data_IF_728647407620
#
_entry.id   IF_728647407620
#
_cell.length_a   1.000
_cell.length_b   1.000
_cell.length_c   1.000
_cell.angle_alpha   90.00
_cell.angle_beta   90.00
_cell.angle_gamma   90.00
#
_symmetry.space_group_name_H-M   'P 1'
#
loop_
_entity.id
_entity.type
_entity.pdbx_description
1 polymer ?
#
# COMPACT_ATOMS: atom_id res chain seq x y z
N UNK A 1 -19.03 46.40 13.02
CA UNK A 1 -19.62 46.33 11.64
C UNK A 1 -18.89 44.86 11.28
N UNK A 2 -20.09 43.82 11.34
CA UNK A 2 -20.19 41.78 10.86
C UNK A 2 -19.73 42.23 8.99
N UNK A 3 -18.51 41.92 9.36
CA UNK A 3 -18.09 41.71 7.52
C UNK A 3 -18.63 39.91 7.22
N UNK A 4 -19.84 40.52 6.46
CA UNK A 4 -20.17 38.19 6.08
C UNK A 4 -19.24 38.20 5.17
N UNK A 5 -18.61 36.96 5.06
CA UNK A 5 -17.52 36.87 3.90
C UNK A 5 -18.79 35.56 3.26
N UNK A 6 -18.60 35.74 1.68
CA UNK A 6 -19.26 34.48 1.39
C UNK A 6 -18.46 33.71 0.31
N UNK A 7 -18.85 32.58 0.84
CA UNK A 7 -17.66 31.58 -0.04
C UNK A 7 -18.64 31.20 -1.38
N UNK A 8 -17.76 31.38 -2.31
CA UNK A 8 -18.36 31.14 -3.72
C UNK A 8 -18.78 30.06 -4.17
N UNK A 9 -19.27 29.06 -3.09
CA UNK A 9 -19.97 28.01 -3.15
C UNK A 9 -21.34 27.66 -3.22
N UNK A 10 -21.97 26.72 -3.86
CA UNK A 10 -23.22 26.11 -4.02
C UNK A 10 -23.20 24.60 -3.78
N UNK A 11 -23.51 24.02 -2.62
CA UNK A 11 -23.49 22.78 -1.99
C UNK A 11 -24.19 22.05 -3.67
N UNK A 12 -24.15 21.18 -4.24
CA UNK A 12 -25.04 20.06 -4.90
C UNK A 12 -25.54 19.40 -3.89
N UNK A 13 -27.03 18.76 -4.39
CA UNK A 13 -27.68 18.42 -3.25
C UNK A 13 -27.38 16.46 -2.86
N UNK A 14 -26.94 16.17 -3.47
CA UNK A 14 -25.87 14.95 -3.30
C UNK A 14 -24.49 15.30 -2.16
N UNK A 15 -24.00 15.96 -2.04
CA UNK A 15 -23.50 16.55 -1.15
C UNK A 15 -23.70 16.95 0.35
N UNK A 16 -25.02 17.88 0.33
CA UNK A 16 -25.61 18.02 1.18
C UNK A 16 -25.62 17.45 2.97
N UNK A 17 -25.72 15.83 2.91
CA UNK A 17 -25.63 14.77 3.56
C UNK A 17 -23.96 15.06 4.41
N UNK A 18 -23.26 15.32 3.28
CA UNK A 18 -21.44 15.50 3.40
C UNK A 18 -21.34 16.56 4.37
N UNK A 19 -21.60 17.75 4.12
CA UNK A 19 -21.30 19.00 4.66
C UNK A 19 -22.12 18.56 5.94
N UNK A 20 -23.67 18.12 6.18
CA UNK A 20 -24.26 18.23 7.48
C UNK A 20 -23.90 17.00 8.49
N UNK A 21 -22.47 16.43 8.27
CA UNK A 21 -22.01 15.51 9.23
C UNK A 21 -21.75 15.78 10.05
N UNK A 22 -21.99 15.02 11.53
CA UNK A 22 -21.73 15.38 12.77
C UNK A 22 -20.33 14.54 13.19
N UNK A 23 -20.22 13.46 12.86
CA UNK A 23 -20.02 12.37 13.25
C UNK A 23 -18.22 12.78 12.87
N UNK A 24 -17.03 12.72 13.37
CA UNK A 24 -15.36 13.25 13.51
C UNK A 24 -14.48 12.38 12.50
N UNK A 25 -15.26 11.12 11.75
CA UNK A 25 -14.40 10.42 10.83
C UNK A 25 -15.22 9.87 9.73
N UNK A 26 -15.17 10.11 8.75
CA UNK A 26 -15.92 10.50 7.30
C UNK A 26 -15.29 9.24 5.72
N UNK A 27 -16.31 8.35 5.38
CA UNK A 27 -16.03 8.18 4.18
C UNK A 27 -16.90 8.67 3.15
N UNK A 28 -15.90 9.31 1.97
CA UNK A 28 -16.97 9.86 0.95
C UNK A 28 -16.26 8.94 -0.52
N UNK A 29 -17.08 8.32 -0.86
CA UNK A 29 -16.82 7.44 -2.20
C UNK A 29 -17.81 7.91 -3.27
N UNK A 30 -17.57 8.82 -4.35
CA UNK A 30 -18.17 9.37 -5.36
C UNK A 30 -17.55 9.05 -6.66
N UNK A 31 -18.01 8.91 -7.93
CA UNK A 31 -17.77 8.41 -8.83
C UNK A 31 -16.97 10.21 -9.60
N UNK A 32 -16.11 9.82 -11.01
CA UNK A 32 -15.04 10.49 -11.12
C UNK A 32 -16.08 11.88 -11.59
N UNK A 33 -15.65 12.99 -12.13
CA UNK A 33 -16.05 13.83 -12.08
C UNK A 33 -17.52 14.43 -11.11
N UNK A 34 -17.56 13.51 -9.81
CA UNK A 34 -18.61 13.84 -8.93
C UNK A 34 -18.94 15.52 -8.36
N UNK A 35 -17.26 15.92 -8.25
CA UNK A 35 -17.12 17.31 -8.15
C UNK A 35 -16.32 17.08 -6.02
N UNK A 36 -15.96 15.90 -5.70
CA UNK A 36 -15.41 15.73 -4.32
C UNK A 36 -14.34 16.59 -3.98
N UNK A 37 -13.62 16.93 -5.06
CA UNK A 37 -12.70 18.37 -4.29
C UNK A 37 -13.11 19.21 -4.06
N UNK A 38 -13.84 19.92 -4.78
CA UNK A 38 -14.50 21.64 -4.41
C UNK A 38 -15.48 20.97 -3.11
N UNK A 39 -16.15 19.88 -3.68
CA UNK A 39 -16.85 19.90 -2.12
C UNK A 39 -15.59 19.99 -0.90
N UNK A 40 -15.06 19.04 -0.82
CA UNK A 40 -14.27 18.44 0.51
C UNK A 40 -14.09 20.06 0.75
N UNK A 41 -12.82 20.92 0.07
CA UNK A 41 -12.10 22.19 -0.01
C UNK A 41 -13.32 22.56 0.94
N UNK A 42 -14.31 23.09 0.01
CA UNK A 42 -15.56 23.67 0.77
C UNK A 42 -15.93 23.80 2.34
N UNK A 43 -16.01 22.66 2.43
CA UNK A 43 -16.12 21.93 3.71
C UNK A 43 -15.39 22.37 4.65
N UNK A 44 -13.80 21.79 4.06
CA UNK A 44 -12.70 22.24 5.19
C UNK A 44 -12.90 24.07 5.57
N UNK A 45 -12.94 24.90 4.68
CA UNK A 45 -13.17 26.22 4.45
C UNK A 45 -13.93 26.60 5.87
N UNK A 46 -15.38 26.11 5.11
CA UNK A 46 -16.40 26.42 6.48
C UNK A 46 -15.56 26.02 8.08
N UNK A 47 -15.04 24.80 7.57
CA UNK A 47 -15.01 24.32 9.08
C UNK A 47 -13.67 25.19 9.73
N UNK A 48 -12.54 25.80 9.00
CA UNK A 48 -11.75 26.63 9.38
C UNK A 48 -12.17 27.76 9.73
N UNK A 49 -12.91 28.33 9.40
CA UNK A 49 -14.02 29.79 9.66
C UNK A 49 -14.45 29.89 10.67
N UNK A 50 -15.20 28.39 11.15
CA UNK A 50 -15.95 28.41 12.31
C UNK A 50 -15.23 28.40 13.48
N UNK A 51 -14.13 27.20 13.15
CA UNK A 51 -13.42 27.00 14.19
C UNK A 51 -12.99 28.41 15.06
N UNK A 52 -13.53 28.14 16.69
CA UNK A 52 -12.75 29.55 17.37
C UNK A 52 -11.55 29.54 18.30
N UNK A 53 -11.13 28.21 17.68
CA UNK A 53 -9.39 27.79 18.09
C UNK A 53 -8.52 29.06 17.59
N UNK A 54 -7.95 29.88 17.81
CA UNK A 54 -6.62 30.49 16.83
C UNK A 54 -5.39 29.46 16.61
N UNK A 55 -5.19 30.00 15.20
CA UNK A 55 -4.22 29.49 14.53
C UNK A 55 -4.91 27.79 14.50
N UNK A 56 -5.94 27.66 14.36
CA UNK A 56 -6.63 25.72 13.98
C UNK A 56 -5.67 25.64 12.29
N UNK A 57 -5.17 24.45 12.38
CA UNK A 57 -4.80 23.95 11.39
C UNK A 57 -5.67 22.88 10.20
N UNK A 58 -5.72 22.98 8.77
CA UNK A 58 -6.24 21.88 8.35
C UNK A 58 -5.67 21.35 6.90
N UNK A 59 -5.36 20.18 7.13
CA UNK A 59 -4.68 19.51 5.77
C UNK A 59 -5.35 19.18 4.38
N UNK A 60 -5.02 19.47 3.54
CA UNK A 60 -5.86 19.04 2.35
C UNK A 60 -4.58 17.59 2.09
N UNK A 61 -4.92 16.49 1.29
CA UNK A 61 -3.25 15.33 1.12
C UNK A 61 -4.07 14.59 -0.15
N UNK A 62 -3.28 14.64 -1.22
CA UNK A 62 -3.34 13.87 -2.01
C UNK A 62 -2.15 13.29 -1.68
N UNK A 63 -2.48 11.90 -2.87
CA UNK A 63 -1.19 10.60 -3.26
C UNK A 63 0.20 11.92 -3.50
N UNK A 64 0.08 12.66 -4.49
CA UNK A 64 1.56 13.47 -4.65
C UNK A 64 0.88 15.23 -4.86
N UNK A 65 2.01 14.95 -4.22
CA UNK A 65 2.09 16.94 -3.75
C UNK A 65 1.68 17.93 -4.95
N UNK A 66 2.32 17.33 -6.65
CA UNK A 66 1.98 17.84 -7.16
C UNK A 66 0.44 18.17 -8.08
N UNK A 67 -0.30 16.51 -7.47
CA UNK A 67 -1.62 16.59 -8.38
C UNK A 67 -2.17 17.45 -6.85
N UNK A 68 -2.16 17.67 -5.75
CA UNK A 68 -2.42 18.80 -4.99
C UNK A 68 -2.62 19.93 -5.36
N UNK A 69 -0.86 20.24 -5.57
CA UNK A 69 -0.86 21.76 -6.41
C UNK A 69 -1.59 22.17 -7.83
N UNK A 70 -1.89 20.79 -8.43
CA UNK A 70 -2.45 20.92 -9.98
C UNK A 70 -3.64 21.05 -9.65
N UNK A 71 -4.16 20.38 -8.95
CA UNK A 71 -6.40 20.07 -8.67
C UNK A 71 -6.28 21.07 -7.82
N UNK A 72 -6.06 21.00 -6.40
CA UNK A 72 -6.68 21.71 -5.15
C UNK A 72 -6.45 22.89 -4.86
N UNK A 73 -5.30 23.33 -5.46
CA UNK A 73 -4.85 24.92 -5.07
C UNK A 73 -5.48 25.64 -5.22
N UNK A 74 -5.73 25.77 -7.04
CA UNK A 74 -6.96 26.60 -7.59
C UNK A 74 -8.22 26.78 -6.98
N UNK A 75 -8.69 25.95 -6.47
CA UNK A 75 -9.73 25.54 -5.87
C UNK A 75 -9.96 25.89 -4.66
N UNK A 76 -8.61 26.13 -4.08
CA UNK A 76 -8.59 26.31 -2.63
C UNK A 76 -8.18 28.33 -2.68
N UNK A 77 -7.67 28.47 -3.81
CA UNK A 77 -7.42 30.24 -4.06
C UNK A 77 -8.64 30.85 -4.07
N UNK A 78 -9.65 29.85 -5.05
CA UNK A 78 -10.85 30.18 -5.63
C UNK A 78 -12.04 30.97 -4.70
N UNK A 79 -11.73 29.40 -3.89
CA UNK A 79 -12.97 29.61 -2.59
C UNK A 79 -12.76 30.61 -1.47
N UNK A 80 -11.72 30.79 -1.39
CA UNK A 80 -10.91 31.18 0.08
C UNK A 80 -10.62 32.79 -0.46
N UNK A 81 -11.10 33.13 -1.75
CA UNK A 81 -10.95 34.44 -2.55
C UNK A 81 -11.38 35.99 -1.55
N UNK A 82 -12.31 35.83 -0.62
CA UNK A 82 -12.77 36.67 0.23
C UNK A 82 -12.69 36.62 1.81
N UNK A 83 -11.76 36.06 2.06
CA UNK A 83 -11.86 34.85 3.33
C UNK A 83 -9.96 34.52 3.67
N UNK A 84 -9.03 34.66 2.71
CA UNK A 84 -7.72 34.58 2.99
C UNK A 84 -6.62 36.06 2.99
N UNK A 85 -5.94 36.43 3.90
CA UNK A 85 -5.41 37.15 4.42
C UNK A 85 -3.78 36.93 3.83
N UNK A 86 -3.63 35.41 3.41
CA UNK A 86 -2.09 35.34 2.62
C UNK A 86 -2.10 34.27 2.12
N UNK A 87 -1.50 34.55 0.99
CA UNK A 87 -1.64 32.52 0.02
C UNK A 87 -0.12 32.72 -0.15
N UNK A 88 0.75 31.18 -0.09
CA UNK A 88 2.07 31.06 0.19
C UNK A 88 1.81 29.79 -1.28
N UNK A 89 2.44 30.35 -2.34
CA UNK A 89 2.83 29.09 -3.71
C UNK A 89 3.42 28.31 -3.64
N UNK A 90 4.47 28.43 -2.65
CA UNK A 90 5.72 27.93 -2.18
C UNK A 90 5.44 26.90 -1.68
N UNK A 91 4.81 26.75 -0.54
CA UNK A 91 4.02 26.11 0.81
C UNK A 91 2.87 25.38 0.85
N UNK A 92 2.22 25.78 -0.27
CA UNK A 92 0.88 25.72 -0.67
C UNK A 92 -0.25 25.55 0.72
N UNK A 93 -0.36 27.20 1.14
CA UNK A 93 -1.02 27.46 2.12
C UNK A 93 -1.97 28.55 2.01
N UNK A 94 -2.94 28.35 2.39
CA UNK A 94 -3.94 29.94 2.81
C UNK A 94 -4.12 30.03 4.04
N UNK A 95 -3.99 31.24 4.57
CA UNK A 95 -4.52 31.29 5.75
C UNK A 95 -5.47 32.62 6.10
N UNK A 96 -6.43 32.29 6.96
CA UNK A 96 -7.87 32.95 6.69
C UNK A 96 -7.64 33.84 7.47
N UNK A 97 -8.39 34.91 7.79
CA UNK A 97 -8.95 36.07 8.66
C UNK A 97 -8.94 36.17 10.04
N UNK A 98 -9.57 34.72 10.66
CA UNK A 98 -9.59 34.32 12.01
C UNK A 98 -7.85 33.59 12.19
N UNK A 99 -7.21 33.60 11.40
CA UNK A 99 -5.80 33.20 11.66
C UNK A 99 -5.71 31.70 11.39
N UNK A 100 -7.26 31.00 11.63
CA UNK A 100 -6.63 29.50 10.55
C UNK A 100 -5.98 29.27 9.59
N UNK A 101 -5.51 28.22 9.61
CA UNK A 101 -4.73 28.03 7.94
C UNK A 101 -5.28 26.38 7.50
N UNK A 102 -5.01 26.64 6.01
CA UNK A 102 -5.50 25.28 5.47
C UNK A 102 -4.25 25.02 4.01
N UNK A 103 -3.18 23.99 4.55
CA UNK A 103 -2.09 23.94 3.58
C UNK A 103 -2.40 22.54 3.17
N UNK A 104 -1.99 22.04 1.42
CA UNK A 104 -1.79 20.87 1.04
C UNK A 104 -0.75 20.42 1.08
N UNK A 105 -0.91 19.02 0.75
CA UNK A 105 -0.19 17.88 0.92
C UNK A 105 0.41 16.69 0.24
N UNK A 106 1.17 16.63 -0.11
CA UNK A 106 1.25 14.82 -0.61
C UNK A 106 1.59 14.11 0.19
N UNK A 107 1.24 12.81 0.04
CA UNK A 107 1.23 11.67 0.96
C UNK A 107 2.67 10.94 0.83
N UNK A 108 3.31 11.83 -0.90
CA UNK A 108 4.95 10.67 -1.23
C UNK A 108 5.62 11.28 -0.43
N UNK A 109 5.57 12.17 0.78
CA UNK A 109 6.36 12.93 1.50
C UNK A 109 5.87 13.28 3.03
N UNK A 110 4.97 11.76 3.26
CA UNK A 110 4.19 11.93 4.68
C UNK A 110 5.08 12.40 5.85
N UNK A 111 6.36 12.37 5.97
CA UNK A 111 7.34 12.48 6.90
C UNK A 111 7.17 14.62 7.09
N UNK A 112 7.29 14.94 5.98
CA UNK A 112 7.09 16.61 6.27
C UNK A 112 6.15 16.80 7.21
N UNK A 113 4.75 16.09 7.10
CA UNK A 113 3.46 16.65 8.50
C UNK A 113 3.79 15.77 9.52
N UNK A 114 4.95 14.85 10.07
CA UNK A 114 5.38 14.53 11.65
C UNK A 114 5.51 15.72 12.25
N UNK A 115 5.03 16.06 13.40
CA UNK A 115 4.96 16.73 14.30
C UNK A 115 3.80 17.88 14.01
N UNK A 116 3.33 17.82 13.15
CA UNK A 116 2.43 18.65 12.90
C UNK A 116 0.99 18.45 13.56
N UNK A 117 0.02 19.39 14.06
CA UNK A 117 -1.33 18.90 14.56
C UNK A 117 -2.42 19.36 13.93
N UNK A 118 -2.92 18.80 13.53
CA UNK A 118 -4.69 19.00 12.67
C UNK A 118 -6.18 19.47 13.44
N UNK A 119 -6.45 20.03 13.27
CA UNK A 119 -8.12 20.07 13.72
C UNK A 119 -8.83 19.63 12.72
N UNK A 120 -8.51 19.06 11.77
CA UNK A 120 -9.10 18.70 10.31
C UNK A 120 -8.70 18.28 9.33
N UNK A 121 -8.25 16.97 8.73
CA UNK A 121 -7.82 16.64 7.87
C UNK A 121 -9.40 15.77 6.63
N UNK A 122 -8.24 16.17 5.39
CA UNK A 122 -9.31 15.43 3.96
C UNK A 122 -8.18 14.59 2.88
N UNK A 123 -8.28 13.42 3.14
CA UNK A 123 -7.16 12.75 2.16
C UNK A 123 -7.93 12.59 0.74
N UNK A 124 -7.12 13.09 -0.25
CA UNK A 124 -7.91 12.68 -1.48
C UNK A 124 -7.18 11.27 -1.90
N UNK A 125 -8.08 11.03 -2.96
CA UNK A 125 -7.69 9.60 -3.23
C UNK A 125 -6.89 8.62 -2.42
N UNK A 126 -7.81 8.25 -1.10
CA UNK A 126 -6.95 7.49 -0.46
C UNK A 126 -6.68 5.98 -0.97
N UNK A 127 -7.37 5.60 -2.02
CA UNK A 127 -7.22 4.17 -2.30
C UNK A 127 -5.54 4.63 -3.05
N UNK A 128 -4.93 5.26 -3.64
CA UNK A 128 -3.59 5.44 -3.84
C UNK A 128 -2.65 5.83 -3.12
N UNK A 129 -2.85 5.88 -1.71
CA UNK A 129 -1.82 5.60 -0.36
C UNK A 129 -1.43 4.49 -0.31
N UNK A 130 0.28 5.12 0.35
CA UNK A 130 0.58 3.62 1.33
C UNK A 130 -0.11 3.51 2.44
N UNK A 131 -0.68 2.13 2.84
CA UNK A 131 -1.51 1.92 3.95
C UNK A 131 -0.87 2.90 5.22
N UNK A 132 0.68 2.63 5.63
CA UNK A 132 1.48 3.00 7.03
C UNK A 132 1.00 4.54 7.17
N UNK A 133 0.77 5.15 6.13
CA UNK A 133 0.45 6.83 6.38
C UNK A 133 -0.70 7.16 7.23
N UNK A 134 -1.84 6.14 7.13
CA UNK A 134 -2.92 7.04 8.13
C UNK A 134 -1.96 6.64 9.28
N UNK A 135 -2.29 5.92 9.33
CA UNK A 135 -1.65 5.32 11.02
C UNK A 135 -0.71 5.45 11.61
N UNK A 136 0.97 6.13 10.82
CA UNK A 136 1.88 6.65 11.30
C UNK A 136 2.00 7.53 11.47
N UNK A 137 1.19 8.73 11.00
CA UNK A 137 1.75 10.47 10.40
C UNK A 137 0.57 10.78 10.91
N UNK A 138 -0.89 10.43 10.00
CA UNK A 138 -1.90 11.44 10.28
C UNK A 138 -2.46 10.97 11.42
N UNK A 139 -2.70 10.33 11.82
CA UNK A 139 -3.70 9.43 13.33
C UNK A 139 -3.08 10.11 14.38
N UNK A 140 -1.54 10.15 14.54
CA UNK A 140 -1.27 10.98 15.50
C UNK A 140 -1.39 12.48 15.58
N UNK A 141 -0.78 12.85 14.21
CA UNK A 141 -1.61 14.43 14.08
C UNK A 141 -2.93 15.08 14.51
N UNK A 142 -3.56 13.80 14.34
CA UNK A 142 -5.25 14.37 14.71
C UNK A 142 -5.57 14.08 16.12
N UNK A 143 -4.38 13.64 16.81
CA UNK A 143 -4.95 13.19 18.36
C UNK A 143 -5.04 13.93 19.30
N UNK A 144 -3.67 15.35 19.38
CA UNK A 144 -4.12 16.12 20.38
C UNK A 144 -5.15 17.27 19.97
N UNK A 145 -5.77 17.16 19.01
CA UNK A 145 -6.68 18.36 19.04
C UNK A 145 -7.90 17.66 19.02
N UNK A 146 -8.11 16.41 18.83
CA UNK A 146 -9.45 15.70 18.08
C UNK A 146 -9.73 15.64 17.07
N UNK A 147 -8.65 16.21 15.87
CA UNK A 147 -9.58 16.26 14.92
C UNK A 147 -9.97 15.12 13.57
N UNK A 148 -10.98 16.39 13.13
CA UNK A 148 -11.51 15.20 11.88
C UNK A 148 -10.64 14.62 10.81
N UNK A 149 -11.30 13.48 10.62
CA UNK A 149 -10.67 12.99 9.22
C UNK A 149 -12.16 12.47 8.24
N UNK A 150 -11.47 13.09 6.75
CA UNK A 150 -12.44 12.79 5.80
C UNK A 150 -11.52 11.61 4.82
N UNK A 151 -12.05 10.45 4.28
CA UNK A 151 -11.20 9.79 3.60
C UNK A 151 -12.18 9.77 1.85
N UNK A 152 -11.19 10.34 1.28
CA UNK A 152 -12.21 10.53 -0.08
C UNK A 152 -11.30 9.59 -1.60
N UNK A 153 -12.66 9.62 -2.26
CA UNK A 153 -11.61 8.94 -3.24
C UNK A 153 -13.13 8.47 -4.47
N UNK A 154 -12.11 7.60 -5.26
CA UNK A 154 -12.41 6.46 -6.71
C UNK A 154 -12.12 4.98 -5.92
N UNK A 155 -13.34 3.89 -5.82
CA UNK A 155 -12.70 3.08 -5.36
C UNK A 155 -11.56 2.29 -6.44
N UNK A 156 -10.90 1.91 -6.16
CA UNK A 156 -9.61 1.05 -6.62
C UNK A 156 -9.28 -0.65 -6.27
N UNK A 157 -10.15 -1.79 -5.96
CA UNK A 157 -10.42 -2.65 -5.59
C UNK A 157 -10.50 -2.90 -4.05
N UNK A 158 -10.03 -3.80 -3.74
CA UNK A 158 -10.48 -4.18 -2.49
C UNK A 158 -8.96 -3.84 -1.41
N UNK A 159 -8.98 -2.48 -1.13
CA UNK A 159 -7.70 -2.07 -0.76
C UNK A 159 -7.55 -1.67 0.63
N UNK A 160 -7.00 -0.47 1.56
CA UNK A 160 -7.40 0.01 2.85
C UNK A 160 -8.48 0.80 2.58
N UNK A 161 -8.58 1.75 1.24
CA UNK A 161 -10.23 2.67 1.46
C UNK A 161 -11.29 1.56 1.06
N UNK A 162 -11.32 0.25 1.08
CA UNK A 162 -12.33 -0.77 0.99
C UNK A 162 -12.57 -1.08 2.63
N UNK A 163 -11.61 -1.14 3.13
CA UNK A 163 -11.45 -1.35 4.75
C UNK A 163 -11.95 -0.29 5.67
N UNK A 164 -11.43 1.11 5.30
CA UNK A 164 -12.62 2.06 5.53
C UNK A 164 -13.86 2.20 5.31
N UNK A 165 -14.70 2.40 4.20
CA UNK A 165 -15.68 2.11 3.69
C UNK A 165 -16.82 0.90 4.47
N UNK A 166 -16.12 -0.35 4.39
CA UNK A 166 -16.60 -1.32 5.62
C UNK A 166 -17.10 -0.84 6.72
N UNK A 167 -16.02 -0.21 7.55
CA UNK A 167 -16.04 0.65 9.02
C UNK A 167 -17.03 1.19 9.09
N UNK A 168 -17.08 2.41 8.18
CA UNK A 168 -17.48 3.83 7.72
C UNK A 168 -19.33 2.76 8.08
N UNK A 169 -19.37 1.72 7.10
CA UNK A 169 -20.72 1.42 7.00
C UNK A 169 -21.45 0.58 8.31
N UNK A 170 -20.25 -0.26 8.94
CA UNK A 170 -20.62 -0.77 10.19
C UNK A 170 -20.63 0.10 11.73
N UNK A 171 -19.67 1.33 11.84
CA UNK A 171 -20.58 1.81 12.83
C UNK A 171 -20.99 3.83 12.55
N UNK A 172 -22.10 3.40 11.88
CA UNK A 172 -22.63 4.67 11.51
C UNK A 172 -22.68 5.67 12.84
N UNK A 173 -22.67 5.49 13.78
CA UNK A 173 -22.37 6.23 15.00
C UNK A 173 -21.34 7.25 15.02
N UNK A 174 -20.50 6.50 14.81
CA UNK A 174 -18.80 7.14 15.10
C UNK A 174 -18.09 7.73 13.40
N UNK A 175 -18.75 6.98 12.57
CA UNK A 175 -18.85 7.60 10.84
C UNK A 175 -19.68 8.00 10.17
N UNK A 176 -19.47 8.54 9.46
CA UNK A 176 -20.17 9.24 8.11
C UNK A 176 -19.58 8.48 7.03
N UNK A 177 -20.86 7.65 5.95
CA UNK A 177 -20.49 7.05 4.99
C UNK A 177 -21.21 7.59 4.01
N UNK A 178 -20.84 8.69 2.62
CA UNK A 178 -21.31 8.70 1.30
C UNK A 178 -21.34 7.72 0.59
N UNK A 179 -22.00 6.98 -0.78
CA UNK A 179 -21.27 6.29 -1.39
C UNK A 179 -22.37 6.93 -2.65
N UNK A 180 -21.47 7.49 -3.88
CA UNK A 180 -22.28 8.41 -4.59
C UNK A 180 -22.24 7.51 -6.44
N UNK A 181 -22.64 6.89 -6.42
CA UNK A 181 -22.50 6.50 -8.01
C UNK A 181 -23.29 6.78 -8.97
N UNK A 182 -22.92 7.38 -10.30
CA UNK A 182 -23.53 7.89 -11.64
C UNK A 182 -24.32 7.84 -11.39
N UNK A 183 -24.86 6.41 -11.74
CA UNK A 183 -26.63 5.88 -11.88
C UNK A 183 -27.24 7.02 -10.74
N UNK A 184 -27.12 7.27 -9.26
CA UNK A 184 -27.36 7.68 -8.45
C UNK A 184 -27.60 8.90 -8.13
N UNK A 185 -26.22 9.81 -8.52
CA UNK A 185 -25.84 10.96 -8.08
C UNK A 185 -26.83 11.92 -8.99
N UNK A 186 -27.09 11.42 -10.34
CA UNK A 186 -27.74 12.19 -11.48
C UNK A 186 -26.87 13.36 -11.67
N UNK A 187 -25.39 13.45 -11.46
CA UNK A 187 -24.51 14.64 -11.81
C UNK A 187 -24.11 14.75 -12.78
N UNK A 188 -24.38 14.10 -13.89
CA UNK A 188 -23.48 13.78 -15.47
C UNK A 188 -24.81 13.67 -16.05
N UNK A 189 -24.34 14.09 -17.25
CA UNK A 189 -25.78 14.01 -18.37
C UNK A 189 -25.87 12.30 -19.27
N UNK A 190 -26.99 11.43 -18.87
CA UNK A 190 -27.33 10.32 -19.81
C UNK A 190 -26.54 10.25 -20.76
N UNK A 191 -26.07 10.60 -21.76
CA UNK A 191 -25.77 10.77 -23.02
C UNK A 191 -24.02 10.19 -22.76
N UNK A 192 -23.55 11.26 -21.62
CA UNK A 192 -22.03 11.06 -21.56
C UNK A 192 -21.52 9.91 -20.42
N UNK A 193 -22.70 9.48 -19.99
CA UNK A 193 -22.69 7.99 -19.05
C UNK A 193 -22.50 6.81 -20.46
N UNK A 194 -23.63 7.16 -21.28
CA UNK A 194 -23.74 6.30 -22.42
C UNK A 194 -22.07 5.57 -23.09
N UNK A 195 -21.48 7.36 -23.70
CA UNK A 195 -20.15 7.53 -23.98
C UNK A 195 -19.18 6.98 -23.34
N UNK A 196 -19.10 6.93 -22.28
CA UNK A 196 -18.34 6.56 -21.25
C UNK A 196 -18.40 4.86 -21.15
N UNK A 197 -19.65 4.30 -21.48
CA UNK A 197 -19.89 2.80 -21.41
C UNK A 197 -19.62 2.38 -22.44
N UNK A 198 -19.74 2.66 -23.88
CA UNK A 198 -19.16 2.69 -24.98
C UNK A 198 -17.48 2.50 -24.98
N UNK A 199 -16.73 3.42 -24.20
CA UNK A 199 -15.29 3.83 -24.74
C UNK A 199 -14.60 3.04 -23.79
N UNK A 200 -15.48 2.69 -22.51
CA UNK A 200 -14.41 1.95 -21.31
C UNK A 200 -15.11 0.14 -20.92
N UNK A 201 -13.50 0.04 -20.14
CA UNK A 201 -14.60 -1.95 -20.24
C UNK A 201 -15.33 -1.59 -19.24
N UNK A 202 -16.35 -2.54 -19.10
CA UNK A 202 -17.20 -2.81 -17.81
C UNK A 202 -16.89 -2.69 -16.47
N UNK A 203 -15.52 -2.86 -16.42
CA UNK A 203 -14.56 -3.00 -15.29
C UNK A 203 -14.40 -1.74 -14.51
N UNK A 204 -13.89 -1.28 -15.85
CA UNK A 204 -13.42 0.08 -15.52
C UNK A 204 -14.85 1.22 -15.62
N UNK A 205 -16.00 1.27 -16.18
CA UNK A 205 -17.13 1.75 -15.80
C UNK A 205 -17.53 1.55 -14.37
N UNK A 206 -17.70 0.62 -13.97
CA UNK A 206 -18.24 -0.01 -12.47
C UNK A 206 -17.07 0.84 -11.57
N UNK A 207 -15.86 0.46 -11.59
CA UNK A 207 -14.93 1.29 -11.10
C UNK A 207 -15.12 2.99 -11.09
N UNK A 208 -15.07 3.56 -12.06
CA UNK A 208 -15.33 4.99 -12.47
C UNK A 208 -16.22 6.04 -12.02
N UNK A 209 -17.22 5.13 -12.69
CA UNK A 209 -18.77 5.79 -12.36
C UNK A 209 -19.77 4.92 -11.39
N UNK A 210 -19.72 3.39 -11.12
CA UNK A 210 -20.34 2.96 -10.01
C UNK A 210 -20.19 3.06 -8.91
N UNK A 211 -19.04 3.13 -8.35
CA UNK A 211 -17.95 3.29 -7.50
C UNK A 211 -17.85 1.79 -7.07
N UNK A 212 -17.95 0.55 -7.64
CA UNK A 212 -17.82 -0.41 -7.28
C UNK A 212 -16.30 -0.56 -7.00
N UNK A 213 -16.10 -1.50 -5.45
CA UNK A 213 -14.75 -1.98 -5.09
C UNK A 213 -14.78 -3.28 -5.69
N UNK A 214 -15.60 -4.25 -6.27
CA UNK A 214 -15.64 -5.66 -6.59
C UNK A 214 -14.78 -5.68 -8.09
N UNK A 215 -14.47 -4.55 -8.92
CA UNK A 215 -13.44 -4.34 -10.21
C UNK A 215 -11.97 -4.36 -10.13
N UNK A 216 -11.43 -5.03 -10.92
CA UNK A 216 -10.17 -5.60 -10.45
C UNK A 216 -9.82 -4.23 -10.80
N UNK A 217 -8.74 -4.34 -10.09
CA UNK A 217 -7.51 -2.96 -10.49
C UNK A 217 -7.12 -3.02 -11.64
N UNK A 218 -7.21 -1.98 -12.63
CA UNK A 218 -7.48 -2.01 -14.49
C UNK A 218 -5.63 -1.80 -14.46
N UNK A 219 -5.38 -2.85 -15.32
CA UNK A 219 -3.60 -2.65 -15.79
C UNK A 219 -2.84 -3.28 -14.32
N UNK A 220 -3.19 -3.89 -13.21
CA UNK A 220 -2.62 -4.62 -12.72
C UNK A 220 -1.71 -5.96 -12.83
N UNK A 221 -0.67 -5.66 -12.69
CA UNK A 221 0.07 -7.24 -13.35
C UNK A 221 0.43 -8.39 -12.30
N UNK A 222 -0.65 -8.11 -11.15
CA UNK A 222 -0.22 -9.93 -9.92
C UNK A 222 -1.80 -9.06 -9.43
N UNK A 223 -3.59 -8.78 -9.59
CA UNK A 223 -4.16 -8.55 -9.26
C UNK A 223 -5.19 -9.94 -9.22
N UNK A 224 -5.20 -10.81 -10.36
CA UNK A 224 -5.99 -11.59 -10.38
C UNK A 224 -5.08 -13.10 -9.39
N UNK A 225 -4.05 -13.24 -9.74
CA UNK A 225 -2.87 -14.18 -8.85
C UNK A 225 -2.87 -13.65 -7.44
N UNK A 226 -3.31 -12.63 -6.73
CA UNK A 226 -2.98 -12.26 -5.33
C UNK A 226 -4.55 -12.20 -4.81
N UNK A 227 -6.09 -12.03 -5.56
CA UNK A 227 -6.96 -12.90 -5.55
C UNK A 227 -7.20 -13.99 -5.45
N UNK A 228 -6.85 -14.86 -6.48
CA UNK A 228 -6.80 -16.51 -5.94
C UNK A 228 -6.21 -16.54 -4.95
N UNK A 229 -5.00 -15.89 -4.17
CA UNK A 229 -3.83 -16.17 -3.23
C UNK A 229 -5.06 -16.01 -2.20
N UNK A 230 -5.92 -14.80 -2.33
CA UNK A 230 -6.96 -15.02 -0.89
C UNK A 230 -7.96 -15.61 -0.81
N UNK A 231 -8.59 -16.02 -2.17
CA UNK A 231 -10.16 -16.85 -2.41
C UNK A 231 -9.34 -18.09 -1.63
N UNK A 232 -7.83 -18.59 -1.72
CA UNK A 232 -7.71 -20.13 -1.49
C UNK A 232 -7.22 -20.08 -0.23
N UNK A 233 -7.19 -19.07 0.85
CA UNK A 233 -6.56 -19.09 2.11
C UNK A 233 -5.27 -19.01 2.15
N UNK A 234 -4.42 -18.49 0.74
CA UNK A 234 -2.75 -18.54 1.08
C UNK A 234 -2.47 -17.48 1.92
N UNK A 235 -3.16 -16.22 1.59
CA UNK A 235 -3.17 -14.77 2.39
C UNK A 235 -3.39 -14.82 4.00
N UNK A 236 -2.80 -15.40 5.02
CA UNK A 236 -3.23 -16.41 6.00
C UNK A 236 -2.14 -16.03 7.11
N UNK A 237 -1.86 -16.31 8.64
CA UNK A 237 -1.13 -16.88 9.40
C UNK A 237 -0.51 -17.42 9.10
N UNK A 238 1.21 -17.18 8.62
CA UNK A 238 2.47 -18.06 7.82
C UNK A 238 3.49 -17.83 9.29
N UNK A 239 3.58 -18.92 9.93
CA UNK A 239 4.29 -19.45 10.66
C UNK A 239 5.86 -19.99 10.59
N UNK A 240 7.16 -18.87 11.34
CA UNK A 240 8.51 -19.14 10.76
C UNK A 240 8.85 -20.79 11.43
N UNK A 241 9.62 -21.23 10.51
CA UNK A 241 10.04 -22.52 10.75
C UNK A 241 11.46 -22.52 11.30
N UNK A 242 11.94 -23.02 12.69
CA UNK A 242 13.16 -22.54 12.75
C UNK A 242 14.07 -23.30 12.32
N UNK A 243 13.40 -24.52 11.43
CA UNK A 243 14.59 -25.30 10.66
C UNK A 243 14.76 -25.31 9.52
N UNK A 244 13.88 -24.02 8.90
CA UNK A 244 14.20 -23.74 7.44
C UNK A 244 15.11 -22.15 7.25
N UNK A 245 16.31 -21.97 6.85
CA UNK A 245 16.67 -21.01 7.01
C UNK A 245 15.98 -19.67 6.15
N UNK A 246 15.62 -18.56 6.62
CA UNK A 246 15.04 -17.51 6.16
C UNK A 246 15.97 -16.43 5.33
N UNK A 247 15.48 -16.36 3.79
CA UNK A 247 15.84 -15.83 2.51
C UNK A 247 15.12 -14.32 2.70
N UNK A 248 16.05 -13.78 2.36
CA UNK A 248 15.82 -11.78 1.89
C UNK A 248 15.74 -11.95 0.29
N UNK A 249 15.22 -10.75 0.20
CA UNK A 249 15.34 -10.22 -1.53
C UNK A 249 14.59 -8.89 -0.95
N UNK A 250 15.75 -7.90 -1.77
CA UNK A 250 16.01 -6.90 -1.56
C UNK A 250 15.77 -5.98 -2.82
N UNK A 251 14.71 -5.07 -3.09
CA UNK A 251 14.92 -3.17 -3.37
C UNK A 251 15.06 -2.46 -3.13
N UNK A 252 16.49 -2.04 -3.18
CA UNK A 252 17.79 -1.00 -2.69
C UNK A 252 17.53 0.06 -3.43
N UNK A 253 16.66 1.32 -2.65
CA UNK A 253 16.74 2.81 -2.99
C UNK A 253 17.66 3.56 -2.39
N UNK A 254 18.27 4.41 -3.19
CA UNK A 254 19.36 5.09 -2.23
C UNK A 254 18.79 6.50 -1.61
N UNK A 255 17.47 7.17 -2.48
CA UNK A 255 16.30 8.42 -2.36
C UNK A 255 15.06 7.77 -1.95
N UNK A 256 14.82 6.68 -2.42
CA UNK A 256 13.47 6.36 -2.54
C UNK A 256 13.71 5.07 -1.43
N UNK A 257 12.05 4.26 -1.14
CA UNK A 257 11.92 3.01 -0.78
C UNK A 257 13.52 2.17 -0.97
N UNK A 258 13.49 1.75 0.35
CA UNK A 258 14.25 -0.05 0.30
C UNK A 258 12.84 -0.81 0.88
N UNK A 259 13.22 -1.37 -0.08
CA UNK A 259 11.96 -2.93 0.33
C UNK A 259 12.85 -4.44 0.52
N UNK A 260 12.49 -5.11 1.03
CA UNK A 260 12.57 -5.95 1.96
C UNK A 260 11.53 -7.35 1.74
N UNK A 261 11.80 -8.47 1.93
CA UNK A 261 10.96 -9.52 1.51
C UNK A 261 11.54 -10.83 2.18
N UNK A 262 11.16 -11.35 3.50
CA UNK A 262 11.48 -12.82 3.98
C UNK A 262 10.57 -13.90 3.58
N UNK A 263 11.28 -14.64 3.30
CA UNK A 263 10.96 -15.83 3.23
C UNK A 263 11.66 -16.83 3.31
N UNK A 264 11.00 -18.18 3.53
CA UNK A 264 11.25 -19.55 3.67
C UNK A 264 10.81 -20.63 2.14
N UNK A 265 11.45 -21.31 1.67
CA UNK A 265 11.56 -22.84 0.59
C UNK A 265 11.32 -23.87 1.47
N UNK A 266 9.74 -24.16 1.39
CA UNK A 266 9.23 -25.10 2.17
C UNK A 266 8.63 -26.36 1.24
N UNK A 267 9.24 -27.53 0.77
CA UNK A 267 9.01 -28.14 -0.54
C UNK A 267 8.75 -27.16 -2.04
N UNK A 268 7.65 -27.23 -2.17
CA UNK A 268 7.24 -26.29 -3.38
C UNK A 268 6.69 -25.33 -3.22
N UNK A 269 6.63 -25.16 -2.06
CA UNK A 269 5.81 -23.90 -1.42
C UNK A 269 7.14 -22.49 -0.74
N UNK A 270 6.59 -21.36 -1.25
CA UNK A 270 7.38 -20.02 -0.69
C UNK A 270 6.58 -19.48 0.29
N UNK A 271 6.78 -19.64 1.54
CA UNK A 271 6.60 -18.79 3.13
C UNK A 271 6.69 -17.88 2.91
N UNK A 272 6.12 -16.93 2.71
CA UNK A 272 6.41 -15.22 2.99
C UNK A 272 6.11 -14.77 4.36
N UNK A 273 7.00 -14.65 4.95
CA UNK A 273 6.69 -14.85 6.47
C UNK A 273 7.35 -13.59 7.46
N UNK A 274 7.64 -12.13 6.36
CA UNK A 274 7.90 -11.16 7.40
C UNK A 274 8.23 -10.15 5.83
N UNK A 275 7.90 -8.97 6.28
CA UNK A 275 7.97 -7.95 4.91
C UNK A 275 8.97 -6.60 5.98
N UNK A 276 9.74 -5.90 5.52
CA UNK A 276 10.60 -4.23 5.55
C UNK A 276 10.32 -3.11 4.70
N UNK A 277 9.71 -2.00 5.02
CA UNK A 277 10.05 -1.07 3.92
C UNK A 277 10.18 0.14 4.62
N UNK A 278 11.54 0.58 3.80
CA UNK A 278 11.77 2.05 4.75
C UNK A 278 12.03 3.08 3.86
N UNK A 279 11.93 4.26 4.14
CA UNK A 279 12.56 5.49 3.37
C UNK A 279 13.64 6.09 3.94
N UNK A 280 14.62 6.64 3.22
CA UNK A 280 16.12 7.44 3.51
C UNK A 280 16.12 6.85 4.68
N UNK A 281 16.88 5.42 4.89
CA UNK A 281 17.45 4.72 5.81
C UNK A 281 18.91 4.52 5.14
N UNK A 282 20.09 4.56 5.82
CA UNK A 282 21.04 3.64 5.43
C UNK A 282 21.57 2.31 5.63
N UNK A 283 22.44 1.81 5.31
CA UNK A 283 23.12 0.62 4.73
C UNK A 283 22.74 -0.38 6.28
N UNK A 284 23.26 0.83 7.60
CA UNK A 284 23.56 -0.11 8.55
C UNK A 284 22.36 -0.20 9.21
N UNK A 285 21.63 0.65 9.35
CA UNK A 285 20.34 0.63 9.87
C UNK A 285 19.47 -0.44 9.02
N UNK A 286 19.46 -0.18 7.98
CA UNK A 286 18.49 -1.45 7.52
C UNK A 286 19.14 -2.92 7.89
N UNK A 287 20.50 -2.69 7.82
CA UNK A 287 20.97 -4.29 8.36
C UNK A 287 21.02 -4.30 9.44
N UNK A 288 20.98 -3.70 10.63
CA UNK A 288 20.53 -4.06 11.46
C UNK A 288 19.39 -4.10 12.35
N UNK A 289 18.11 -3.45 11.53
CA UNK A 289 16.69 -3.74 11.15
C UNK A 289 16.74 -5.49 10.93
N UNK A 290 17.15 -5.78 9.84
CA UNK A 290 17.29 -7.40 9.63
C UNK A 290 17.69 -8.52 10.54
N UNK A 291 18.82 -7.67 11.02
CA UNK A 291 19.49 -8.90 12.06
C UNK A 291 18.83 -8.61 13.40
N UNK A 292 18.27 -7.65 13.64
CA UNK A 292 17.24 -8.03 14.63
C UNK A 292 16.06 -8.54 15.32
N UNK A 293 15.91 -9.13 13.81
CA UNK A 293 14.22 -9.94 13.46
C UNK A 293 15.02 -11.67 14.07
N UNK A 294 14.38 -12.36 14.97
CA UNK A 294 14.74 -13.50 15.56
C UNK A 294 14.72 -14.73 14.89
N UNK A 295 15.22 -14.45 13.19
CA UNK A 295 15.13 -15.89 12.17
C UNK A 295 16.82 -16.12 11.46
N UNK A 296 16.67 -17.41 11.61
CA UNK A 296 18.47 -17.87 11.26
C UNK A 296 18.33 -17.53 9.58
N UNK A 297 19.02 -16.97 9.46
CA UNK A 297 19.48 -16.51 7.91
C UNK A 297 20.10 -16.98 7.10
N UNK A 298 19.46 -17.37 5.46
CA UNK A 298 20.52 -17.97 4.57
C UNK A 298 20.86 -17.08 3.59
N UNK A 299 20.63 -17.25 2.41
CA UNK A 299 20.95 -15.80 1.42
C UNK A 299 20.24 -14.68 1.53
N UNK A 300 21.19 -14.08 1.56
CA UNK A 300 20.43 -12.32 1.01
C UNK A 300 20.46 -11.65 -0.46
N UNK A 301 19.65 -11.85 -1.29
CA UNK A 301 19.58 -11.63 -2.37
C UNK A 301 19.37 -9.93 -2.74
N UNK A 302 20.04 -9.90 -3.68
CA UNK A 302 20.43 -8.35 -4.08
C UNK A 302 20.42 -8.30 -5.70
N UNK A 303 19.89 -6.85 -5.47
CA UNK A 303 19.29 -6.81 -7.45
C UNK A 303 20.95 -6.46 -7.55
N UNK A 304 20.83 -6.66 -9.01
CA UNK A 304 22.28 -6.37 -10.11
C UNK A 304 23.33 -5.04 -9.77
N UNK A 305 22.50 -4.23 -9.69
CA UNK A 305 22.87 -2.66 -9.53
C UNK A 305 23.43 -2.93 -8.57
N UNK A 306 23.68 -3.63 -7.17
CA UNK A 306 24.23 -3.28 -5.97
C UNK A 306 25.38 -3.48 -5.96
N UNK A 307 25.93 -3.90 -7.04
CA UNK A 307 27.40 -4.13 -7.76
C UNK A 307 28.05 -2.52 -7.51
N UNK A 308 27.45 -1.81 -8.02
CA UNK A 308 27.91 -0.60 -8.46
C UNK A 308 28.63 0.71 -7.18
N UNK A 309 29.46 0.94 -7.64
CA UNK A 309 30.42 1.67 -6.67
C UNK A 309 29.83 3.28 -6.50
N UNK A 310 29.18 4.03 -5.67
CA UNK A 310 29.31 5.54 -5.81
C UNK A 310 29.89 6.72 -5.10
N UNK A 311 29.94 7.52 -5.11
CA UNK A 311 31.12 8.40 -4.68
C UNK A 311 30.14 8.93 -2.72
N UNK A 312 28.86 8.99 -3.37
CA UNK A 312 28.24 9.00 -2.08
C UNK A 312 29.07 8.07 -0.53
N UNK A 313 29.17 6.73 -1.19
CA UNK A 313 29.40 5.83 -0.03
C UNK A 313 30.85 5.52 -0.13
N UNK A 314 31.81 6.61 -0.77
CA UNK A 314 33.68 6.75 -0.76
C UNK A 314 33.89 5.49 -1.54
N UNK A 315 33.45 5.43 -2.60
CA UNK A 315 33.68 4.43 -3.69
C UNK A 315 33.54 2.97 -3.16
N UNK A 316 32.88 2.82 -2.25
CA UNK A 316 32.23 1.15 -1.99
C UNK A 316 30.93 0.95 -2.56
N UNK A 317 30.44 -0.05 -3.16
CA UNK A 317 29.47 -0.98 -3.63
C UNK A 317 28.54 -1.09 -2.75
N UNK A 318 26.97 -1.49 -2.54
CA UNK A 318 26.11 -1.64 -1.54
C UNK A 318 26.24 -2.95 -1.09
N UNK A 319 26.76 -3.75 -2.33
CA UNK A 319 27.26 -5.17 -1.38
C UNK A 319 28.50 -5.39 -0.83
N UNK A 320 29.56 -4.27 -1.07
CA UNK A 320 30.44 -4.34 -0.08
C UNK A 320 30.22 -4.04 1.36
N UNK A 321 29.15 -2.87 1.39
CA UNK A 321 28.61 -2.45 2.76
C UNK A 321 28.05 -3.40 3.38
N UNK A 322 26.87 -4.08 2.71
CA UNK A 322 26.15 -5.21 3.28
C UNK A 322 27.09 -6.54 3.71
N UNK A 323 28.10 -6.68 2.96
CA UNK A 323 28.93 -7.65 3.50
C UNK A 323 29.95 -7.67 4.66
N UNK A 324 29.64 -6.65 5.18
CA UNK A 324 30.45 -5.99 6.60
C UNK A 324 29.37 -6.87 7.86
N UNK A 325 28.25 -6.68 7.18
CA UNK A 325 27.15 -6.95 8.28
C UNK A 325 26.65 -8.40 8.05
N UNK A 326 26.35 -8.86 6.92
CA UNK A 326 25.60 -10.29 6.52
C UNK A 326 27.07 -11.21 6.31
N UNK A 327 28.13 -11.04 5.79
CA UNK A 327 29.62 -11.68 5.59
C UNK A 327 29.15 -12.05 3.75
N UNK A 328 30.57 -12.09 3.06
CA UNK A 328 30.02 -12.04 1.69
C UNK A 328 29.42 -13.12 0.94
N UNK A 329 29.34 -14.35 1.93
CA UNK A 329 29.27 -15.53 1.47
C UNK A 329 27.25 -15.88 1.90
N UNK A 330 26.67 -15.20 2.42
CA UNK A 330 25.54 -15.15 2.56
C UNK A 330 24.54 -13.55 1.24
N UNK A 331 25.64 -12.99 0.80
CA UNK A 331 25.25 -12.32 -0.09
C UNK A 331 24.75 -13.36 -1.85
N UNK A 332 23.74 -12.72 -2.31
CA UNK A 332 23.59 -13.13 -3.84
C UNK A 332 23.18 -12.20 -4.94
N UNK A 333 23.90 -12.14 -5.69
CA UNK A 333 23.23 -11.16 -6.78
C UNK A 333 22.49 -11.62 -7.82
N UNK A 334 21.20 -11.12 -7.94
CA UNK A 334 20.37 -11.77 -8.69
C UNK A 334 20.72 -11.45 -10.20
N UNK A 335 20.07 -12.20 -11.10
CA UNK A 335 20.51 -11.98 -12.49
C UNK A 335 20.00 -10.82 -13.34
N UNK A 336 19.95 -9.69 -13.91
CA UNK A 336 19.71 -9.14 -14.51
C UNK A 336 18.75 -9.16 -15.21
N UNK A 337 17.56 -9.45 -15.42
CA UNK A 337 16.24 -9.80 -16.39
C UNK A 337 15.56 -8.05 -16.95
N UNK A 338 14.45 -8.20 -17.58
CA UNK A 338 14.04 -7.29 -18.43
C UNK A 338 12.81 -7.67 -17.15
N UNK A 339 12.52 -6.37 -17.22
CA UNK A 339 10.66 -5.76 -15.89
C UNK A 339 9.82 -6.71 -16.17
N UNK A 340 9.91 -7.46 -17.74
CA UNK A 340 8.47 -7.93 -18.21
C UNK A 340 9.00 -9.35 -17.74
N UNK A 341 10.31 -9.98 -18.19
CA UNK A 341 10.69 -11.28 -17.57
C UNK A 341 10.20 -11.57 -16.34
N UNK A 342 11.27 -10.39 -15.39
CA UNK A 342 10.72 -10.39 -13.67
C UNK A 342 8.97 -10.50 -13.61
N UNK A 343 8.56 -10.06 -13.78
CA UNK A 343 6.76 -9.82 -14.17
C UNK A 343 6.69 -11.29 -14.35
N UNK A 344 6.88 -12.04 -15.49
CA UNK A 344 5.77 -13.28 -15.69
C UNK A 344 7.10 -14.05 -14.70
N UNK A 345 8.34 -13.78 -14.36
CA UNK A 345 8.64 -14.92 -12.96
C UNK A 345 7.80 -14.49 -11.84
N UNK A 346 7.39 -13.88 -11.57
CA UNK A 346 6.14 -13.25 -10.46
C UNK A 346 5.35 -13.98 -10.58
N UNK A 347 4.19 -14.05 -11.79
CA UNK A 347 2.69 -14.51 -12.33
C UNK A 347 3.19 -16.17 -11.75
N UNK A 348 4.70 -16.41 -11.90
CA UNK A 348 4.80 -17.69 -12.21
C UNK A 348 4.88 -18.54 -10.47
N UNK A 349 5.59 -17.44 -10.04
CA UNK A 349 5.75 -18.40 -8.16
C UNK A 349 4.48 -18.00 -7.41
N UNK A 350 4.06 -17.10 -7.62
CA UNK A 350 2.70 -16.49 -6.68
C UNK A 350 1.84 -17.85 -6.54
N UNK A 351 1.31 -18.48 -7.41
CA UNK A 351 0.13 -19.78 -7.07
C UNK A 351 0.91 -20.72 -5.83
N UNK A 352 2.37 -20.66 -6.08
CA UNK A 352 3.15 -21.11 -4.89
C UNK A 352 3.60 -20.30 -3.34
N UNK A 353 2.93 -18.77 -3.39
CA UNK A 353 3.32 -18.34 -2.16
C UNK A 353 2.35 -18.29 -1.12
N UNK A 354 2.49 -18.62 -0.23
CA UNK A 354 1.52 -18.05 1.02
C UNK A 354 2.25 -16.89 1.85
N UNK A 355 0.92 -15.95 2.42
CA UNK A 355 2.13 -14.67 3.18
C UNK A 355 1.46 -14.68 4.41
N UNK A 356 1.96 -14.12 5.24
CA UNK A 356 2.23 -13.66 6.54
C UNK A 356 1.00 -12.54 6.39
N UNK A 357 -0.30 -12.49 7.01
CA UNK A 357 -1.57 -11.65 6.38
C UNK A 357 -1.01 -10.04 7.36
N UNK A 358 -0.82 -10.74 8.56
CA UNK A 358 -0.53 -9.27 9.68
C UNK A 358 0.96 -8.64 8.83
N UNK A 359 2.04 -9.29 8.58
CA UNK A 359 3.45 -8.67 8.92
C UNK A 359 3.82 -8.58 7.39
N UNK A 360 3.15 -9.17 6.43
CA UNK A 360 3.44 -8.43 4.99
C UNK A 360 2.07 -7.69 4.57
N UNK A 361 1.22 -7.25 5.10
CA UNK A 361 0.31 -6.80 4.83
C UNK A 361 0.38 -5.05 3.83
N UNK A 362 1.30 -4.83 4.04
CA UNK A 362 1.67 -3.32 3.16
C UNK A 362 2.06 -3.76 1.73
N UNK A 363 3.16 -4.75 1.82
CA UNK A 363 3.55 -6.07 0.86
C UNK A 363 2.78 -6.23 0.07
N UNK A 364 1.81 -6.96 0.38
CA UNK A 364 0.54 -7.62 0.07
C UNK A 364 0.12 -6.66 -0.79
N UNK A 365 -0.57 -5.30 -0.21
CA UNK A 365 -1.25 -4.51 -0.91
C UNK A 365 -0.29 -4.03 -2.15
N UNK A 366 0.78 -3.61 -1.62
CA UNK A 366 1.86 -3.46 -3.23
C UNK A 366 1.36 -4.41 -4.48
N UNK A 367 1.41 -5.43 -3.81
CA UNK A 367 1.68 -6.64 -4.92
C UNK A 367 -0.19 -6.12 -5.97
N UNK A 368 -1.30 -5.76 -5.02
CA UNK A 368 -2.22 -6.49 -5.08
C UNK A 368 -2.54 -4.70 -6.41
N UNK A 369 -1.84 -3.70 -5.90
CA UNK A 369 -1.80 -2.23 -6.81
C UNK A 369 -1.06 -2.24 -7.80
N UNK A 370 0.35 -3.04 -7.59
CA UNK A 370 1.37 -2.96 -8.75
C UNK A 370 0.80 -3.15 -10.11
N UNK A 371 0.71 -1.45 -11.06
CA UNK A 371 0.10 -1.54 -12.40
C UNK A 371 0.79 -1.12 -13.13
N UNK A 372 0.37 -1.13 -14.46
CA UNK A 372 0.89 -0.77 -15.68
C UNK A 372 0.14 1.34 -15.87
N UNK A 373 1.14 1.73 -15.96
CA UNK A 373 0.85 3.25 -16.54
C UNK A 373 0.08 3.04 -17.39
N UNK A 374 -1.08 4.29 -17.16
CA UNK A 374 -1.80 4.67 -18.01
C UNK A 374 -1.41 5.99 -19.05
N UNK A 375 -1.87 6.27 -19.61
CA UNK A 375 -1.42 7.07 -21.17
C UNK A 375 -2.58 7.62 -21.34
N UNK A 376 -2.95 9.25 -20.79
CA UNK A 376 -4.28 9.65 -21.05
C UNK A 376 -3.98 10.29 -22.80
N UNK A 377 -3.12 10.46 -23.30
CA UNK A 377 -3.16 11.05 -24.67
C UNK A 377 -3.91 9.95 -25.57
N UNK A 378 -2.88 8.65 -25.07
CA UNK A 378 -3.60 7.66 -25.66
C UNK A 378 -4.36 6.46 -25.76
N UNK A 379 -5.28 6.91 -24.41
CA UNK A 379 -6.00 6.18 -23.85
C UNK A 379 -5.75 4.66 -23.73
N UNK A 380 -4.44 4.36 -23.18
CA UNK A 380 -4.05 2.77 -23.36
C UNK A 380 -3.12 2.76 -22.58
N UNK A 381 -2.81 1.65 -22.00
CA UNK A 381 -1.78 1.20 -21.00
C UNK A 381 -0.44 0.78 -21.84
N UNK A 382 0.48 1.22 -21.00
CA UNK A 382 1.68 0.99 -21.32
C UNK A 382 2.26 -0.08 -20.70
N UNK A 383 3.15 -0.43 -21.79
CA UNK A 383 4.38 -2.01 -21.15
C UNK A 383 4.81 -1.43 -19.99
N UNK A 384 5.41 -0.32 -19.59
CA UNK A 384 5.78 0.03 -18.42
C UNK A 384 5.14 0.07 -17.24
N UNK A 385 5.43 -0.72 -15.85
CA UNK A 385 4.49 -0.12 -14.65
C UNK A 385 4.98 1.46 -14.71
N UNK A 386 3.88 2.08 -13.80
CA UNK A 386 3.76 3.27 -13.07
C UNK A 386 4.79 3.05 -11.30
N UNK A 387 5.77 4.33 -11.67
CA UNK A 387 6.48 4.34 -10.40
C UNK A 387 6.01 4.95 -9.53
N UNK A 388 5.26 4.21 -8.20
CA UNK A 388 4.77 4.82 -7.13
C UNK A 388 5.17 3.74 -5.96
N UNK A 389 4.64 4.35 -5.15
CA UNK A 389 4.68 2.93 -3.60
C UNK A 389 4.84 1.98 -3.85
N UNK A 390 4.09 1.24 -4.88
CA UNK A 390 4.14 -0.45 -4.95
C UNK A 390 5.32 -0.81 -5.57
N UNK A 391 6.04 0.29 -6.48
CA UNK A 391 7.08 -0.40 -7.80
C UNK A 391 8.31 -0.74 -6.56
N UNK A 392 8.92 -0.67 -5.76
CA UNK A 392 9.65 -0.95 -4.82
C UNK A 392 9.52 -2.46 -4.29
N UNK A 393 8.55 -2.68 -3.65
CA UNK A 393 7.92 -4.02 -3.02
C UNK A 393 7.89 -4.62 -4.25
N UNK A 394 7.30 -4.65 -5.48
CA UNK A 394 6.94 -5.21 -6.41
C UNK A 394 8.44 -5.73 -6.94
N UNK A 395 9.22 -4.84 -7.39
CA UNK A 395 10.73 -5.11 -7.36
C UNK A 395 11.83 -5.76 -6.89
N UNK A 396 11.60 -5.75 -5.28
CA UNK A 396 12.16 -6.83 -4.55
C UNK A 396 11.62 -8.23 -4.30
N UNK A 397 10.57 -8.07 -4.79
CA UNK A 397 9.85 -9.79 -4.59
C UNK A 397 9.64 -10.37 -6.18
N UNK A 398 10.23 -9.47 -7.09
CA UNK A 398 11.22 -9.94 -8.54
C UNK A 398 12.10 -10.50 -8.21
N UNK A 399 13.21 -9.82 -7.80
CA UNK A 399 14.45 -10.52 -6.87
C UNK A 399 14.00 -12.03 -6.45
N UNK A 400 13.18 -11.88 -5.22
CA UNK A 400 13.05 -13.66 -4.82
C UNK A 400 12.37 -14.46 -5.58
N UNK A 401 11.48 -13.85 -6.57
CA UNK A 401 10.73 -14.86 -8.31
C UNK A 401 11.79 -15.39 -8.71
N UNK A 402 12.72 -14.75 -8.77
CA UNK A 402 14.40 -15.26 -9.72
C UNK A 402 15.21 -16.41 -8.65
N UNK A 403 15.36 -15.69 -7.90
CA UNK A 403 16.18 -15.90 -6.55
C UNK A 403 15.42 -17.72 -5.94
N UNK A 404 14.75 -18.13 -5.51
CA UNK A 404 13.80 -19.12 -5.04
C UNK A 404 14.45 -20.22 -5.19
N UNK A 405 14.55 -20.27 -6.97
CA UNK A 405 14.24 -22.35 -7.60
C UNK A 405 16.19 -22.60 -7.33
N UNK A 406 16.80 -21.19 -6.67
CA UNK A 406 18.53 -21.91 -6.49
C UNK A 406 18.28 -22.26 -5.14
N UNK A 407 17.24 -21.70 -3.87
CA UNK A 407 17.99 -22.31 -2.76
C UNK A 407 17.47 -23.71 -2.57
N UNK A 408 18.16 -24.60 -1.46
CA UNK A 408 17.90 -25.79 -1.40
C UNK A 408 16.64 -25.87 -0.70
N UNK A 409 15.82 -27.19 -1.40
CA UNK A 409 14.65 -27.61 -0.81
C UNK A 409 14.93 -28.29 0.65
N UNK A 410 14.39 -27.59 1.56
CA UNK A 410 14.11 -28.49 3.26
C UNK A 410 13.21 -29.63 3.06
N UNK A 411 13.62 -30.97 2.81
CA UNK A 411 12.49 -31.72 2.70
C UNK A 411 12.18 -32.00 4.30
N UNK A 412 10.85 -31.62 4.74
CA UNK A 412 10.42 -31.91 6.39
C UNK A 412 10.29 -33.73 5.97
N UNK A 413 10.97 -34.54 7.37
CA UNK A 413 10.71 -35.78 7.23
C UNK A 413 9.03 -35.60 7.53
N UNK A 414 8.69 -36.58 6.26
CA UNK A 414 7.35 -37.54 5.90
C UNK A 414 7.21 -37.40 7.66
N UNK A 415 6.08 -37.46 8.02
CA UNK A 415 5.66 -37.36 9.70
C UNK A 415 5.38 -38.50 9.83
N UNK A 416 6.05 -39.27 10.85
CA UNK A 416 5.77 -40.59 11.14
C UNK A 416 4.28 -41.04 10.86
N UNK A 417 3.81 -42.04 10.20
CA UNK A 417 2.73 -42.39 10.22
C UNK A 417 2.40 -43.09 11.13
N UNK A 418 1.63 -42.76 12.17
CA UNK A 418 1.16 -43.48 13.35
C UNK A 418 1.27 -44.94 13.23
N UNK A 419 2.26 -45.35 13.63
CA UNK A 419 2.22 -47.07 13.97
C UNK A 419 1.16 -47.50 14.03
N UNK A 420 0.17 -47.84 13.24
CA UNK A 420 -1.62 -48.82 13.72
C UNK A 420 -0.95 -49.76 14.15
N UNK A 421 -1.14 -49.88 15.58
CA UNK A 421 -0.90 -51.27 16.04
C UNK A 421 -2.09 -52.23 16.17
N UNK A 422 -2.40 -52.88 15.04
CA UNK A 422 -3.29 -54.03 14.66
C UNK A 422 -4.11 -54.96 16.07
N UNK A 423 -4.70 -55.27 16.42
CA UNK A 423 -5.30 -55.96 17.85
C UNK A 423 -4.77 -57.19 17.58
N UNK A 424 -3.62 -57.67 16.77
CA UNK A 424 -3.30 -59.45 16.66
C UNK A 424 -2.03 -59.14 15.98
N UNK A 425 -1.08 -58.29 16.68
CA UNK A 425 0.51 -58.92 16.36
C UNK A 425 1.57 -58.19 17.47
N UNK A 426 1.60 -59.16 18.50
CA UNK A 426 2.52 -58.75 19.49
C UNK A 426 4.36 -58.56 18.91
N UNK A 427 3.98 -57.69 17.98
CA UNK A 427 5.04 -57.12 18.32
C UNK A 427 5.89 -56.22 19.09
N UNK A 428 7.16 -56.86 19.78
CA UNK A 428 7.93 -56.65 20.70
C UNK A 428 8.50 -55.95 20.38
N UNK A 429 9.31 -54.78 21.88
CA UNK A 429 9.82 -53.37 21.59
C UNK A 429 10.85 -53.73 20.76
N UNK A 430 11.42 -55.43 20.63
CA UNK A 430 12.48 -55.76 19.97
C UNK A 430 12.81 -55.53 18.80
N UNK A 431 11.53 -56.20 18.18
CA UNK A 431 11.29 -56.09 16.93
C UNK A 431 11.52 -54.34 16.08
N UNK A 432 10.54 -53.84 16.77
CA UNK A 432 10.61 -51.94 16.57
C UNK A 432 11.90 -51.90 16.53
N UNK A 433 12.66 -52.17 17.67
CA UNK A 433 14.31 -51.54 17.36
C UNK A 433 14.96 -52.01 16.41
N UNK A 434 14.95 -53.92 16.27
CA UNK A 434 15.51 -54.69 15.21
C UNK A 434 14.99 -53.62 13.42
N UNK A 435 13.76 -53.29 13.13
CA UNK A 435 13.03 -52.36 11.69
C UNK A 435 14.03 -51.10 11.77
N UNK A 436 14.65 -50.45 13.30
CA UNK A 436 14.75 -49.24 13.20
C UNK A 436 16.27 -49.20 12.76
N UNK A 437 16.79 -50.19 12.98
CA UNK A 437 18.50 -50.37 12.64
C UNK A 437 18.71 -51.12 11.61
N UNK A 438 18.02 -51.44 10.79
CA UNK A 438 18.28 -51.98 9.45
C UNK A 438 18.96 -50.80 8.56
N UNK A 439 20.17 -51.20 7.83
CA UNK A 439 20.77 -50.30 6.74
C UNK A 439 20.14 -50.13 5.84
N UNK A 440 19.70 -49.14 5.51
CA UNK A 440 19.08 -48.73 4.19
C UNK A 440 19.60 -48.98 3.01
N UNK A 441 19.66 -49.92 2.50
CA UNK A 441 19.85 -50.81 0.87
C UNK A 441 19.70 -49.55 -0.13
N UNK A 442 21.37 -49.27 -0.66
CA UNK A 442 21.41 -48.20 -1.60
C UNK A 442 20.84 -48.78 -2.81
N UNK A 443 19.63 -47.71 -3.55
CA UNK A 443 19.68 -48.02 -4.87
C UNK A 443 21.06 -47.40 -5.60
N UNK A 444 21.13 -48.53 -6.42
CA UNK A 444 22.31 -48.28 -7.55
C UNK A 444 21.95 -47.53 -9.13
#
# INVERSE_FOLDING_TARGET
MKIEHQIPYKAREAFKPFHNRTQRWACLVAHRRAGKTIAAIADMLRAALSNKTPRSQYAYISPYRSQAKTIAWEYLKYLASTTAVEKNESDLYVQLVNGARIRLFGADNADAMRGLGFDGVYLDEYGDFKPSVFGNVIRPALSDKQGWCVFGGTPKGKNQFWNIYNTAQKIPSEWFCLNLPASVSKLLPEGELEAAKAQLSPDQYMQEYECSFEAAILGAYYGTEMREATEQGRVTKVNYDNNVPVHTAFDLGYRDDTAVWFYQVIRDEVHIIDYYAVSGANIDEIAANILSRPYNFGKHHLPHDARAKTLAAAGKSVIEQLAVHFGINSLSIVPDLSVQDGIQAVRKVLPQCWFDADKCSEGIEALRQYQREYDEDKKAFRQTPRHDWCSHPADAFRMLSIAWRSEPRVRQPDAAKPLMVGEQNTATLNDVWAQANQPKRGRI
#
